data_IF_292880899161
#
_entry.id   IF_292880899161
#
_cell.length_a   1.000
_cell.length_b   1.000
_cell.length_c   1.000
_cell.angle_alpha   90.00
_cell.angle_beta   90.00
_cell.angle_gamma   90.00
#
_symmetry.space_group_name_H-M   'P 1'
#
loop_
_entity.id
_entity.type
_entity.pdbx_description
1 polymer ?
#
# COMPACT_ATOMS: atom_id res chain seq x y z
N UNK A 1 0.02 18.26 -5.87
CA UNK A 1 -0.07 18.06 -4.22
C UNK A 1 -1.29 18.06 -3.40
N UNK A 2 -1.88 17.50 -2.65
CA UNK A 2 -3.12 17.39 -1.40
C UNK A 2 -1.93 17.37 -0.46
N UNK A 3 -2.29 19.16 -0.02
CA UNK A 3 -1.88 19.53 1.27
C UNK A 3 -1.84 18.50 2.12
N UNK A 4 -0.64 18.33 2.70
CA UNK A 4 -1.18 17.03 4.23
C UNK A 4 -2.45 17.89 4.54
N UNK A 5 -3.41 16.52 5.07
CA UNK A 5 -4.59 16.77 5.60
C UNK A 5 -4.63 16.94 7.36
N UNK A 6 -3.38 16.25 7.44
CA UNK A 6 -2.77 16.58 8.93
C UNK A 6 -1.11 17.45 9.10
N UNK A 7 -1.16 18.22 10.08
CA UNK A 7 0.02 18.64 10.35
C UNK A 7 1.02 18.50 10.66
N UNK A 8 0.49 16.80 11.30
CA UNK A 8 1.72 15.92 11.70
C UNK A 8 2.49 15.63 9.81
N UNK A 9 4.03 15.74 10.28
CA UNK A 9 5.21 15.50 9.52
C UNK A 9 4.81 13.73 9.48
N UNK A 10 4.89 13.41 8.32
CA UNK A 10 4.65 11.58 7.61
C UNK A 10 3.05 11.10 7.47
N UNK A 11 2.55 11.76 8.04
CA UNK A 11 0.94 11.20 7.83
C UNK A 11 0.62 11.44 6.59
N UNK A 12 0.84 10.41 5.75
CA UNK A 12 -0.06 10.79 4.43
C UNK A 12 -0.83 9.28 4.17
N UNK A 13 -2.29 10.15 3.75
CA UNK A 13 -3.51 8.97 3.37
C UNK A 13 -2.58 8.10 2.09
N UNK A 14 -2.48 7.14 2.85
CA UNK A 14 -2.10 5.59 2.12
C UNK A 14 -2.61 5.66 0.46
N UNK A 15 -3.83 6.25 -0.25
CA UNK A 15 -3.89 5.99 -1.61
C UNK A 15 -3.11 5.48 -2.73
N UNK A 16 -2.00 5.26 -2.67
CA UNK A 16 -1.05 5.01 -3.49
C UNK A 16 -1.19 3.18 -3.19
N UNK A 17 -1.45 2.74 -1.90
CA UNK A 17 -1.53 1.38 -1.83
C UNK A 17 -3.17 0.72 -2.29
N UNK A 18 -3.83 1.63 -2.44
CA UNK A 18 -5.22 1.80 -3.34
C UNK A 18 -4.94 0.71 -4.55
N UNK A 19 -4.29 1.37 -5.45
CA UNK A 19 -3.44 0.92 -6.40
C UNK A 19 -2.74 -0.76 -6.95
N UNK A 20 -2.08 -0.41 -5.34
CA UNK A 20 -1.49 -1.71 -5.38
C UNK A 20 -2.15 -2.81 -4.72
N UNK A 21 -3.18 -2.68 -3.81
CA UNK A 21 -4.25 -3.42 -3.41
C UNK A 21 -5.24 -4.38 -4.88
N UNK A 22 -5.75 -3.35 -5.39
CA UNK A 22 -6.25 -3.73 -7.32
C UNK A 22 -5.49 -4.42 -8.14
N UNK A 23 -4.50 -3.91 -7.82
CA UNK A 23 -3.79 -5.03 -9.34
C UNK A 23 -3.36 -6.27 -8.51
N UNK A 24 -2.95 -6.23 -6.86
CA UNK A 24 -2.95 -7.60 -6.23
C UNK A 24 -4.22 -8.28 -6.44
N UNK A 25 -5.25 -7.66 -6.16
CA UNK A 25 -6.79 -8.31 -6.09
C UNK A 25 -6.69 -9.40 -7.74
N UNK A 26 -7.05 -8.34 -8.71
CA UNK A 26 -7.20 -8.61 -9.53
C UNK A 26 -6.32 -9.87 -10.43
N UNK A 27 -4.82 -9.74 -10.13
CA UNK A 27 -4.09 -10.51 -11.07
C UNK A 27 -3.21 -11.51 -9.99
N UNK A 28 -3.52 -11.39 -9.07
CA UNK A 28 -2.97 -12.05 -7.92
C UNK A 28 -1.30 -11.87 -7.69
N UNK A 29 -0.50 -12.93 -8.39
CA UNK A 29 0.69 -13.02 -7.89
C UNK A 29 1.42 -12.71 -9.20
N UNK A 30 0.82 -12.96 -10.16
CA UNK A 30 1.39 -12.48 -11.62
C UNK A 30 1.49 -11.18 -12.13
N UNK A 31 0.58 -10.35 -11.54
CA UNK A 31 0.53 -8.85 -11.58
C UNK A 31 1.28 -8.25 -9.93
N UNK A 32 2.16 -9.08 -9.60
CA UNK A 32 2.52 -8.36 -8.67
C UNK A 32 3.76 -7.65 -8.64
N UNK A 33 4.64 -7.83 -9.98
CA UNK A 33 5.47 -6.97 -10.79
C UNK A 33 5.03 -6.08 -11.08
N UNK A 34 3.79 -6.15 -11.62
CA UNK A 34 3.54 -4.81 -12.04
C UNK A 34 2.90 -3.65 -10.72
N UNK A 35 2.27 -4.39 -9.59
CA UNK A 35 2.04 -3.58 -8.60
C UNK A 35 3.43 -2.53 -7.92
N UNK A 36 4.84 -3.62 -8.21
CA UNK A 36 5.83 -3.22 -7.46
C UNK A 36 6.51 -1.74 -8.65
N UNK A 37 5.78 -2.05 -10.21
CA UNK A 37 6.33 -1.19 -11.09
C UNK A 37 5.39 0.17 -10.62
N UNK A 38 4.13 0.19 -10.19
CA UNK A 38 3.73 1.38 -10.28
C UNK A 38 4.43 2.05 -8.68
N UNK A 39 4.60 1.24 -7.96
CA UNK A 39 5.38 2.20 -6.46
C UNK A 39 6.60 2.52 -6.55
N UNK A 40 7.19 1.66 -7.78
CA UNK A 40 8.59 2.76 -7.51
C UNK A 40 8.28 4.15 -8.37
N UNK A 41 7.54 3.60 -9.55
CA UNK A 41 7.47 5.16 -10.59
C UNK A 41 6.15 5.86 -9.68
N UNK A 42 5.47 5.91 -8.85
CA UNK A 42 5.19 6.69 -7.90
C UNK A 42 6.47 7.47 -6.99
N UNK A 43 7.14 6.49 -6.24
CA UNK A 43 7.64 7.32 -5.41
C UNK A 43 8.87 8.04 -6.32
N UNK A 44 9.33 7.65 -7.32
CA UNK A 44 9.99 8.37 -8.14
C UNK A 44 9.29 9.85 -8.59
N UNK A 45 8.09 9.89 -9.23
CA UNK A 45 7.66 10.91 -9.96
C UNK A 45 6.80 12.01 -7.99
N UNK A 46 6.77 11.05 -7.22
CA UNK A 46 6.74 12.16 -6.12
C UNK A 46 8.12 12.67 -5.69
N UNK A 47 9.18 12.29 -5.80
CA UNK A 47 10.70 12.88 -5.65
C UNK A 47 10.53 14.06 -6.52
N UNK A 48 10.59 13.61 -7.74
CA UNK A 48 10.70 14.66 -8.96
C UNK A 48 10.01 16.00 -8.02
N UNK A 49 8.64 15.85 -8.46
CA UNK A 49 7.92 16.78 -7.76
C UNK A 49 7.93 17.64 -6.75
N UNK A 50 8.33 17.15 -5.61
CA UNK A 50 8.56 17.34 -4.18
C UNK A 50 10.20 17.93 -4.13
N UNK A 51 11.20 17.82 -5.18
CA UNK A 51 12.34 18.18 -4.92
C UNK A 51 13.16 17.50 -4.28
N UNK A 52 13.01 16.38 -3.32
CA UNK A 52 13.71 15.53 -2.37
C UNK A 52 14.10 14.17 -3.07
N UNK A 53 15.28 14.07 -2.64
CA UNK A 53 15.64 12.44 -3.58
C UNK A 53 15.25 12.05 -1.85
N UNK A 54 15.37 12.58 -0.87
CA UNK A 54 14.80 11.85 0.57
C UNK A 54 13.41 10.98 0.45
N UNK A 55 12.89 12.07 0.22
CA UNK A 55 11.36 11.54 -0.28
C UNK A 55 11.24 10.01 -0.82
N UNK A 56 12.14 10.25 -2.26
CA UNK A 56 11.96 8.68 -2.68
C UNK A 56 12.55 7.66 -1.91
N UNK A 57 13.52 7.59 -0.86
CA UNK A 57 14.14 6.59 -0.21
C UNK A 57 13.44 6.24 0.63
N UNK A 58 12.68 6.67 1.64
CA UNK A 58 11.39 6.10 2.72
C UNK A 58 10.33 5.96 1.63
N UNK A 59 9.77 6.52 0.55
CA UNK A 59 8.65 5.65 -0.28
C UNK A 59 9.20 4.57 -0.59
N UNK A 60 10.03 4.57 -1.47
CA UNK A 60 10.70 2.87 -1.76
C UNK A 60 10.53 1.78 -0.79
N UNK A 61 11.12 2.21 0.10
CA UNK A 61 11.78 1.46 1.49
C UNK A 61 10.46 1.03 2.41
N UNK A 62 9.62 2.26 2.32
CA UNK A 62 7.75 1.62 2.41
C UNK A 62 6.56 0.91 1.51
N UNK A 63 7.43 1.30 0.43
CA UNK A 63 6.46 0.75 -0.13
C UNK A 63 6.81 -0.32 -0.79
N UNK A 64 7.74 -0.93 -0.82
CA UNK A 64 8.65 -2.39 -0.99
C UNK A 64 7.95 -2.87 0.34
N UNK A 65 8.05 -3.03 1.67
CA UNK A 65 8.17 -3.58 2.65
C UNK A 65 6.27 -3.75 2.64
N UNK A 66 5.50 -2.68 2.40
CA UNK A 66 4.06 -2.89 1.99
C UNK A 66 3.61 -4.06 0.90
N UNK A 67 4.44 -3.87 -0.47
CA UNK A 67 4.19 -5.07 -1.33
C UNK A 67 4.19 -6.16 -0.92
N UNK A 68 5.03 -6.33 -0.55
CA UNK A 68 5.76 -7.71 0.51
C UNK A 68 4.98 -8.06 1.10
N UNK A 69 4.45 -7.28 2.24
CA UNK A 69 3.52 -7.49 3.36
C UNK A 69 1.86 -7.95 2.30
N UNK A 70 1.20 -7.34 1.87
CA UNK A 70 0.44 -7.18 1.08
C UNK A 70 0.56 -8.45 -0.06
N UNK A 71 1.53 -9.03 -0.43
CA UNK A 71 1.47 -10.18 -1.17
C UNK A 71 1.31 -11.66 -0.35
N UNK A 72 1.95 -11.59 0.66
CA UNK A 72 1.85 -12.29 1.89
C UNK A 72 0.25 -12.95 1.85
N UNK A 73 -0.02 -11.59 2.81
CA UNK A 73 -1.64 -11.61 3.37
C UNK A 73 -2.33 -12.45 1.80
N UNK A 74 -2.29 -11.88 1.01
CA UNK A 74 -3.32 -12.30 -0.24
C UNK A 74 -2.88 -13.66 -0.28
N UNK A 75 -1.17 -14.47 0.01
CA UNK A 75 -1.14 -15.52 -0.05
C UNK A 75 -1.60 -16.29 0.98
N UNK A 76 -1.91 -15.74 2.09
CA UNK A 76 -2.90 -16.78 3.24
C UNK A 76 -3.88 -16.74 3.34
N UNK A 77 -4.14 -15.47 3.01
CA UNK A 77 -6.29 -15.42 3.34
C UNK A 77 -6.77 -16.41 2.29
N UNK A 78 -7.95 -17.10 2.54
CA UNK A 78 -8.41 -17.70 1.20
C UNK A 78 -9.03 -17.01 0.19
N UNK A 79 -9.16 -18.16 -0.65
CA UNK A 79 -9.52 -17.57 -2.35
C UNK A 79 -10.99 -17.92 -2.25
N UNK A 80 -11.83 -17.05 -2.96
CA UNK A 80 -13.15 -17.75 -3.59
C UNK A 80 -13.03 -18.66 -4.08
N UNK A 81 -14.18 -19.81 -3.71
CA UNK A 81 -13.90 -21.28 -4.97
C UNK A 81 -14.35 -20.82 -6.63
N UNK A 82 -15.20 -19.72 -6.51
CA UNK A 82 -15.19 -19.75 -8.33
C UNK A 82 -14.57 -18.85 -8.74
N UNK A 83 -13.86 -17.63 -8.42
CA UNK A 83 -13.17 -16.65 -8.93
C UNK A 83 -11.72 -17.00 -8.66
N UNK A 84 -11.62 -18.00 -7.80
CA UNK A 84 -10.57 -18.10 -7.44
C UNK A 84 -9.20 -16.77 -6.76
N UNK A 85 -10.08 -15.75 -6.82
CA UNK A 85 -9.89 -14.40 -6.57
C UNK A 85 -9.64 -14.63 -4.71
N UNK A 86 -8.99 -13.44 -4.34
CA UNK A 86 -8.89 -13.45 -2.89
C UNK A 86 -9.88 -12.89 -2.42
N UNK A 87 -10.49 -13.53 -1.30
CA UNK A 87 -12.17 -12.67 -0.65
C UNK A 87 -11.96 -11.15 -0.26
N UNK A 88 -12.86 -10.28 -1.13
CA UNK A 88 -13.16 -8.92 -0.89
C UNK A 88 -13.48 -8.49 0.79
N UNK A 89 -13.70 -9.66 1.48
CA UNK A 89 -13.64 -9.15 2.90
C UNK A 89 -12.48 -9.06 3.52
N UNK A 90 -11.43 -9.99 3.32
CA UNK A 90 -10.31 -9.65 3.73
C UNK A 90 -9.63 -8.54 3.30
N UNK A 91 -10.04 -7.27 2.29
CA UNK A 91 -9.47 -6.21 1.87
C UNK A 91 -8.75 -5.42 2.62
N UNK A 92 -9.89 -5.06 3.64
CA UNK A 92 -9.36 -4.07 4.37
C UNK A 92 -8.07 -4.94 5.68
N UNK A 93 -8.29 -5.84 6.01
CA UNK A 93 -7.39 -6.38 6.68
C UNK A 93 -6.13 -6.25 6.17
N UNK A 94 -5.72 -6.97 4.90
CA UNK A 94 -4.51 -6.51 3.86
C UNK A 94 -4.12 -5.20 3.59
N UNK A 95 -4.85 -4.42 3.83
CA UNK A 95 -4.77 -3.19 3.57
C UNK A 95 -4.30 -2.20 4.85
N UNK A 96 -4.28 -2.63 5.95
CA UNK A 96 -4.00 -2.13 7.70
C UNK A 96 -2.75 -2.84 7.61
N UNK A 97 -2.85 -4.22 6.89
CA UNK A 97 -1.39 -4.61 6.84
C UNK A 97 -0.13 -3.97 6.30
N UNK A 98 -0.34 -3.92 4.94
CA UNK A 98 0.04 -2.85 3.84
C UNK A 98 1.05 -1.84 4.58
N UNK A 99 -0.20 -1.04 4.99
CA UNK A 99 -0.23 0.40 6.16
C UNK A 99 0.72 0.35 6.95
N UNK A 100 0.71 -0.73 7.81
CA UNK A 100 1.84 -0.63 9.20
C UNK A 100 2.93 -1.55 8.64
N UNK A 101 3.19 -2.29 7.93
CA UNK A 101 4.55 -2.34 6.97
C UNK A 101 5.45 -1.31 6.22
N UNK A 102 4.03 -0.49 5.80
CA UNK A 102 4.59 0.83 5.09
C UNK A 102 5.58 1.54 5.77
N UNK A 103 5.08 1.86 6.81
CA UNK A 103 5.21 2.95 8.29
C UNK A 103 6.80 1.94 8.97
N UNK A 104 6.35 0.39 8.76
CA UNK A 104 7.96 0.36 9.68
C UNK A 104 9.09 0.53 8.70
N UNK A 105 9.30 0.23 7.31
CA UNK A 105 9.67 0.07 6.12
C UNK A 105 10.34 1.97 6.48
N UNK A 106 9.11 2.42 6.40
CA UNK A 106 9.96 4.03 6.56
C UNK A 106 10.83 4.24 7.64
N UNK A 107 10.53 3.74 8.84
CA UNK A 107 11.12 3.68 10.16
C UNK A 107 12.03 2.84 10.53
N UNK A 108 12.31 1.72 9.89
CA UNK A 108 13.91 1.13 9.58
C UNK A 108 14.86 1.70 8.58
N UNK A 109 14.19 2.91 7.57
CA UNK A 109 15.16 3.23 6.85
C UNK A 109 15.62 4.90 7.58
N UNK A 110 14.78 5.19 8.31
CA UNK A 110 14.71 6.55 9.15
C UNK A 110 15.66 6.03 10.05
N UNK A 111 15.15 5.15 11.05
CA UNK A 111 16.46 4.57 12.09
C UNK A 111 17.67 4.30 11.29
N UNK A 112 18.27 3.95 10.31
CA UNK A 112 19.47 3.72 9.63
C UNK A 112 20.24 5.31 9.23
N UNK A 113 18.77 5.81 9.20
CA UNK A 113 19.95 7.38 8.35
C UNK A 113 19.93 8.29 9.74
N UNK A 114 19.30 8.27 10.85
CA UNK A 114 19.04 9.11 12.11
C UNK A 114 19.28 8.87 12.88
N UNK A 115 18.95 7.47 13.41
CA UNK A 115 19.46 6.72 14.80
C UNK A 115 18.08 6.78 15.34
N UNK A 116 17.89 5.92 16.46
CA UNK A 116 17.03 5.22 17.23
C UNK A 116 16.31 6.30 18.16
N UNK A 117 16.86 7.11 18.47
CA UNK A 117 16.18 7.96 20.08
C UNK A 117 14.97 8.85 19.10
N UNK A 118 15.05 9.12 18.51
CA UNK A 118 14.26 10.43 17.56
C UNK A 118 13.03 9.95 17.01
N UNK A 119 13.03 8.54 16.08
CA UNK A 119 12.62 7.86 15.01
C UNK A 119 11.56 7.25 15.87
N UNK A 120 12.05 6.34 17.39
CA UNK A 120 10.68 6.14 18.13
C UNK A 120 9.90 6.64 18.60
N UNK A 121 9.97 7.93 18.94
CA UNK A 121 9.08 8.66 19.84
C UNK A 121 7.87 9.01 18.78
N UNK A 122 8.03 8.74 17.64
CA UNK A 122 7.26 9.41 17.28
C UNK A 122 6.12 7.76 16.24
N UNK A 123 6.63 6.69 16.66
CA UNK A 123 5.87 5.62 16.13
C UNK A 123 5.00 5.01 16.21
N UNK A 124 4.64 5.54 17.98
CA UNK A 124 2.92 5.06 18.63
C UNK A 124 1.54 6.10 17.32
N UNK A 125 2.44 7.68 16.82
CA UNK A 125 1.48 7.79 16.16
C UNK A 125 1.49 7.72 14.82
N UNK A 126 2.07 7.41 14.40
CA UNK A 126 2.56 6.46 12.59
C UNK A 126 1.39 5.50 12.80
N UNK A 127 1.69 4.58 13.48
CA UNK A 127 0.96 3.31 13.82
C UNK A 127 -0.44 3.57 13.84
N UNK A 128 -0.75 4.19 14.57
CA UNK A 128 -2.02 4.73 15.17
C UNK A 128 -3.03 5.16 13.54
N UNK A 129 -2.25 6.10 12.87
CA UNK A 129 -2.87 6.91 11.88
C UNK A 129 -2.29 6.27 10.27
N UNK A 130 -1.44 4.71 10.28
CA UNK A 130 -1.64 3.49 9.74
C UNK A 130 -3.00 2.85 9.40
N UNK A 131 -3.20 2.50 10.84
CA UNK A 131 -4.44 1.61 10.86
C UNK A 131 -5.44 2.30 10.79
N UNK A 132 -5.67 3.53 11.14
CA UNK A 132 -6.76 4.47 10.25
C UNK A 132 -6.87 4.67 9.11
N UNK A 133 -5.28 4.56 8.26
CA UNK A 133 -5.64 5.46 6.84
C UNK A 133 -5.53 4.19 6.27
N UNK A 134 -5.37 2.95 6.52
CA UNK A 134 -5.34 1.45 5.96
C UNK A 134 -6.65 0.76 6.13
N UNK A 135 -7.34 1.13 6.85
CA UNK A 135 -8.68 0.45 6.97
C UNK A 135 -9.84 1.62 5.99
N UNK A 136 -9.49 2.92 5.94
CA UNK A 136 -10.11 3.92 5.15
C UNK A 136 -9.60 3.33 3.74
N UNK A 137 -8.15 3.35 3.32
CA UNK A 137 -8.11 2.89 2.03
C UNK A 137 -8.44 0.91 1.61
N UNK A 138 -8.68 0.45 2.38
CA UNK A 138 -9.23 -1.10 2.22
C UNK A 138 -10.91 -0.96 2.11
N UNK A 139 -11.40 0.02 2.85
CA UNK A 139 -13.01 -0.04 2.72
C UNK A 139 -12.87 0.71 1.68
N UNK A 140 -12.30 1.36 0.37
CA UNK A 140 -12.40 2.41 -0.37
C UNK A 140 -11.84 1.38 -1.65
N UNK A 141 -11.44 0.62 -1.64
CA UNK A 141 -10.61 -0.42 -2.73
C UNK A 141 -12.04 -1.54 -2.79
N UNK A 142 -12.76 -1.87 -1.82
CA UNK A 142 -13.38 -2.45 -1.43
C UNK A 142 -14.82 -2.07 -2.23
N UNK A 143 -15.09 -0.82 -2.18
CA UNK A 143 -16.62 -0.03 -2.56
C UNK A 143 -16.08 -0.12 -4.11
N UNK A 144 -14.93 0.34 -4.38
CA UNK A 144 -14.51 0.57 -5.79
C UNK A 144 -14.28 -0.98 -6.42
N UNK A 145 -13.98 -2.06 -5.98
CA UNK A 145 -14.50 -2.87 -6.53
C UNK A 145 -15.78 -3.62 -7.29
N UNK A 146 -16.16 -3.59 -6.23
CA UNK A 146 -17.56 -4.13 -5.89
C UNK A 146 -18.60 -2.97 -7.27
N UNK A 147 -18.38 -1.97 -7.46
CA UNK A 147 -18.56 -1.27 -8.39
C UNK A 147 -18.31 -1.78 -10.09
N UNK A 148 -17.21 -2.30 -10.24
CA UNK A 148 -16.31 -2.73 -11.34
C UNK A 148 -17.32 -4.33 -11.97
N UNK A 149 -17.48 -3.64 -13.31
CA UNK A 149 -18.49 -5.49 -13.74
C UNK A 149 -17.08 -6.10 -13.92
N UNK A 150 -17.53 -7.48 -13.60
CA UNK A 150 -17.18 -8.69 -13.74
C UNK A 150 -16.48 -9.06 -14.74
N UNK A 151 -17.05 -8.66 -15.82
CA UNK A 151 -16.95 -8.84 -17.62
C UNK A 151 -15.11 -8.08 -17.50
N UNK A 152 -15.55 -6.87 -16.93
CA UNK A 152 -14.28 -5.97 -16.93
C UNK A 152 -12.76 -6.75 -16.40
N UNK A 153 -13.16 -6.84 -15.37
CA UNK A 153 -12.57 -7.57 -13.64
C UNK A 153 -12.12 -8.96 -14.64
N UNK A 154 -12.79 -9.71 -15.68
CA UNK A 154 -11.90 -10.76 -15.87
C UNK A 154 -11.22 -11.00 -17.47
N UNK A 155 -11.76 -9.48 -17.96
CA UNK A 155 -10.79 -9.05 -19.64
C UNK A 155 -9.75 -8.29 -18.68
N UNK A 156 -9.28 -7.94 -18.06
CA UNK A 156 -8.18 -7.66 -17.32
C UNK A 156 -7.17 -8.67 -17.18
N UNK A 157 -7.62 -9.45 -16.14
CA UNK A 157 -6.86 -10.63 -16.20
C UNK A 157 -6.57 -12.13 -16.89
N UNK A 158 -7.49 -11.69 -17.97
CA UNK A 158 -6.88 -12.80 -19.09
C UNK A 158 -6.00 -11.96 -20.37
N UNK A 159 -5.77 -10.84 -19.90
CA UNK A 159 -4.80 -10.55 -20.58
C UNK A 159 -3.22 -10.65 -19.77
N UNK A 160 -2.59 -11.56 -21.02
CA UNK A 160 -1.60 -12.29 -21.05
C UNK A 160 -0.23 -11.17 -21.71
#
# INVERSE_FOLDING_TARGET
MLPPICPIPGVRVGLGNIVTMFLLYIGGSWRAFDALFVIILRCVLAALIVGSPMSAIYGLAGGIASWLAMLCLCRIFPKDSETKRFDERFLPFTAVGGAVFHIAGQMACAVLLYGTKYVLAYTPILLASAIIGGLFTGFLTMLILRKFPEKLLNSIRNVK
#
